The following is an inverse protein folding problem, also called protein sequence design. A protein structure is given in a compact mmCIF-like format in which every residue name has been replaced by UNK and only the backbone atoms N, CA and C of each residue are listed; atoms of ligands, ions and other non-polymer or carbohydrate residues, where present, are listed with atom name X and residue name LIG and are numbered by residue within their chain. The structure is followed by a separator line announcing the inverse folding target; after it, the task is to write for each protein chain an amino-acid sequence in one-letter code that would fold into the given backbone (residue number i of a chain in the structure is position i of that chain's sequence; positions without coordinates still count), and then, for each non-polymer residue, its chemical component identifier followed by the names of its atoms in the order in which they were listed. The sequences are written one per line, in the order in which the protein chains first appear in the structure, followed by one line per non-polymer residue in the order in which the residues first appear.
data_IF_656143442861
#
_entry.id   IF_656143442861
#
_cell.length_a   1.000
_cell.length_b   1.000
_cell.length_c   1.000
_cell.angle_alpha   90.00
_cell.angle_beta   90.00
_cell.angle_gamma   90.00
#
_symmetry.space_group_name_H-M   'P 1'
#
loop_
_entity.id
_entity.type
_entity.pdbx_description
1 polymer ?
#
# COMPACT_ATOMS: atom_id res chain seq x y z
N UNK A 1 10.17 12.84 -4.74
CA UNK A 1 9.21 12.63 -4.37
C UNK A 1 7.87 11.41 -4.73
N UNK A 2 7.80 11.03 -3.63
CA UNK A 2 7.31 9.40 -3.92
C UNK A 2 5.74 9.66 -4.12
N UNK A 3 5.13 8.34 -4.47
CA UNK A 3 4.00 8.25 -4.98
C UNK A 3 2.18 8.85 -4.44
N UNK A 4 2.86 9.13 -2.95
CA UNK A 4 1.77 9.37 -1.97
C UNK A 4 1.79 11.17 -1.47
N UNK A 5 2.51 11.66 -2.60
CA UNK A 5 2.89 13.29 -2.29
C UNK A 5 4.25 13.35 -1.44
N UNK A 6 4.46 12.80 -0.56
CA UNK A 6 5.61 12.33 0.11
C UNK A 6 6.92 13.31 -0.54
N UNK A 7 7.47 14.42 0.70
CA UNK A 7 8.61 15.12 -0.02
C UNK A 7 9.89 14.26 1.20
N UNK A 8 10.59 13.83 -0.06
CA UNK A 8 11.66 12.63 0.86
C UNK A 8 13.25 13.58 0.60
N UNK A 9 14.01 13.98 1.17
CA UNK A 9 14.90 14.74 1.06
C UNK A 9 16.47 13.83 0.86
N UNK A 10 16.97 14.25 0.10
CA UNK A 10 17.70 12.88 -0.22
C UNK A 10 19.10 13.60 -0.45
N UNK A 11 20.40 13.64 0.10
CA UNK A 11 21.68 14.25 0.37
C UNK A 11 22.47 13.49 -1.28
N UNK A 12 22.96 14.84 -1.55
CA UNK A 12 23.52 14.07 -3.02
C UNK A 12 25.28 14.94 -2.35
N UNK A 13 26.07 13.45 -2.80
CA UNK A 13 27.33 13.29 -1.91
C UNK A 13 28.49 13.54 -2.81
N UNK A 14 29.70 14.10 -2.84
CA UNK A 14 31.08 13.70 -3.38
C UNK A 14 30.84 12.19 -3.66
N UNK A 15 31.58 11.86 -4.75
CA UNK A 15 31.30 10.23 -4.66
C UNK A 15 32.83 9.66 -3.73
N UNK A 16 32.33 8.47 -2.80
CA UNK A 16 32.80 7.95 -2.33
C UNK A 16 32.50 6.62 -1.90
N UNK A 17 33.93 5.66 -1.76
CA UNK A 17 33.44 4.16 -1.98
C UNK A 17 33.12 3.73 -0.38
N UNK A 18 32.63 2.76 -0.09
CA UNK A 18 31.66 2.15 1.07
C UNK A 18 31.10 0.60 0.47
N UNK A 19 32.05 -0.50 1.33
CA UNK A 19 32.04 -1.83 0.93
C UNK A 19 31.92 -2.05 -0.17
N UNK A 20 32.93 -2.11 -1.37
CA UNK A 20 32.82 -1.97 -2.93
C UNK A 20 32.27 -1.57 -3.51
N UNK A 21 31.37 -0.29 -3.46
CA UNK A 21 30.48 0.55 -4.30
C UNK A 21 30.58 2.18 -3.94
N UNK A 22 30.60 2.44 -5.08
CA UNK A 22 30.66 4.25 -4.85
C UNK A 22 29.29 4.60 -4.87
N UNK A 23 28.93 5.57 -3.58
CA UNK A 23 28.02 6.09 -3.16
C UNK A 23 28.29 7.46 -3.42
N UNK A 24 27.07 7.84 -4.18
CA UNK A 24 26.67 9.36 -4.38
C UNK A 24 25.55 10.00 -4.15
N UNK A 25 24.62 9.09 -3.31
CA UNK A 25 23.20 9.63 -2.66
C UNK A 25 22.77 9.05 -1.70
N UNK A 26 22.52 9.25 -0.31
CA UNK A 26 22.15 9.30 1.28
C UNK A 26 20.43 9.58 1.10
N UNK A 27 19.65 8.67 1.74
CA UNK A 27 18.48 9.08 2.33
C UNK A 27 18.56 10.41 3.14
N UNK A 28 18.02 10.88 3.24
CA UNK A 28 18.25 11.83 4.52
C UNK A 28 16.44 11.31 5.68
N UNK A 29 15.75 10.40 5.24
CA UNK A 29 14.76 9.92 5.39
C UNK A 29 13.36 10.88 5.57
N UNK A 30 13.64 12.21 6.47
CA UNK A 30 12.51 13.16 6.71
C UNK A 30 13.32 14.50 6.68
N UNK A 31 12.77 15.85 7.06
CA UNK A 31 13.11 16.81 7.01
C UNK A 31 13.59 17.10 8.72
N UNK A 32 12.66 16.12 9.57
CA UNK A 32 12.88 16.02 11.08
C UNK A 32 14.32 15.61 11.20
N UNK A 33 14.75 14.73 10.51
CA UNK A 33 15.79 13.95 10.86
C UNK A 33 17.49 14.77 10.31
N UNK A 34 17.26 16.27 9.03
CA UNK A 34 18.08 17.27 9.07
C UNK A 34 17.73 17.63 10.02
N UNK A 35 16.87 18.56 10.98
CA UNK A 35 17.53 19.02 11.95
C UNK A 35 17.59 18.30 13.00
N UNK A 36 17.41 17.39 13.31
CA UNK A 36 18.42 16.45 13.96
C UNK A 36 19.32 15.85 14.57
N UNK A 37 20.48 15.71 12.92
CA UNK A 37 21.33 16.15 12.46
C UNK A 37 22.31 16.95 12.42
N UNK A 38 21.39 18.18 12.29
CA UNK A 38 21.83 19.38 12.17
C UNK A 38 22.88 19.48 11.11
N UNK A 39 22.27 19.17 10.11
CA UNK A 39 22.94 18.92 8.84
C UNK A 39 22.90 20.24 7.86
N UNK A 40 23.99 20.45 7.20
CA UNK A 40 24.06 21.97 6.35
C UNK A 40 24.87 21.16 4.82
N UNK A 41 24.04 22.59 3.90
CA UNK A 41 24.83 22.18 2.29
C UNK A 41 26.57 21.97 2.49
N UNK A 42 27.33 21.07 2.08
CA UNK A 42 28.87 21.63 2.59
C UNK A 42 29.74 20.86 3.73
N UNK A 43 28.47 20.09 4.29
CA UNK A 43 28.98 19.75 6.10
C UNK A 43 29.76 18.42 5.05
N UNK A 44 30.65 17.50 5.91
CA UNK A 44 31.27 16.48 6.06
C UNK A 44 30.49 15.63 6.57
N UNK A 45 30.28 14.15 6.59
CA UNK A 45 29.46 13.36 6.95
C UNK A 45 29.50 11.84 6.96
N UNK A 46 29.25 11.04 8.38
CA UNK A 46 29.59 9.57 8.78
C UNK A 46 28.34 8.80 7.86
N UNK A 47 28.80 8.04 6.61
CA UNK A 47 27.90 7.00 6.06
C UNK A 47 27.75 5.87 7.08
N UNK A 48 26.46 5.05 6.77
CA UNK A 48 26.52 3.64 7.54
C UNK A 48 26.17 3.14 6.15
N UNK A 49 26.06 2.06 5.31
CA UNK A 49 25.17 1.11 4.85
C UNK A 49 25.38 -0.09 5.16
N UNK A 50 23.76 0.04 6.03
CA UNK A 50 23.26 -1.31 6.69
C UNK A 50 22.80 -2.81 6.14
N UNK A 51 23.79 -3.47 6.10
CA UNK A 51 23.19 -4.62 5.32
C UNK A 51 23.41 -4.92 3.90
N UNK A 52 24.65 -4.02 3.54
CA UNK A 52 24.75 -3.16 2.07
C UNK A 52 23.39 -3.07 1.41
N UNK A 53 22.46 -2.87 1.55
CA UNK A 53 21.35 -2.44 0.87
C UNK A 53 21.08 -0.50 0.46
N UNK A 54 21.13 -0.13 1.74
CA UNK A 54 20.23 1.58 1.75
C UNK A 54 21.75 2.17 2.23
N UNK A 55 22.11 2.84 1.59
CA UNK A 55 23.15 3.88 2.85
C UNK A 55 22.63 5.14 3.68
N UNK A 56 23.23 5.66 4.66
CA UNK A 56 21.88 6.57 5.67
C UNK A 56 23.27 6.91 6.09
N UNK A 57 23.03 8.49 5.87
CA UNK A 57 23.96 9.32 7.07
C UNK A 57 23.86 9.12 8.16
N UNK A 58 24.58 8.92 9.32
CA UNK A 58 24.30 8.71 10.63
C UNK A 58 25.17 9.71 11.51
N UNK A 59 25.97 11.16 11.10
CA UNK A 59 26.51 11.96 11.84
C UNK A 59 27.00 13.24 10.71
N UNK A 60 26.82 14.24 11.39
CA UNK A 60 27.88 15.41 10.53
C UNK A 60 29.24 15.18 11.39
N UNK A 61 30.57 15.38 10.98
CA UNK A 61 31.76 15.92 11.50
C UNK A 61 31.98 17.43 11.71
N UNK A 62 30.93 17.74 12.47
CA UNK A 62 30.91 19.08 12.67
C UNK A 62 32.47 20.01 13.02
N UNK A 63 33.44 19.21 13.66
CA UNK A 63 34.58 19.99 13.87
C UNK A 63 35.11 20.65 12.87
N UNK A 64 34.83 19.64 11.42
CA UNK A 64 35.75 20.68 10.20
C UNK A 64 34.75 21.51 9.40
N UNK A 65 33.73 21.64 10.04
CA UNK A 65 33.08 23.39 9.62
C UNK A 65 34.39 24.30 9.52
N UNK A 66 33.85 24.71 8.12
CA UNK A 66 34.51 26.28 7.39
C UNK A 66 33.68 27.31 7.75
N UNK A 67 32.52 27.30 8.62
CA UNK A 67 31.35 28.24 8.63
C UNK A 67 30.67 29.01 7.38
N UNK A 68 31.07 28.18 6.23
CA UNK A 68 30.52 28.62 4.63
C UNK A 68 29.08 27.70 4.06
N UNK A 69 28.72 26.61 5.44
CA UNK A 69 27.89 25.95 4.85
C UNK A 69 26.41 26.84 4.92
N UNK A 70 25.75 25.61 4.31
CA UNK A 70 24.40 26.54 3.92
C UNK A 70 23.18 25.98 4.95
N UNK A 71 22.44 26.06 5.60
CA UNK A 71 21.29 25.85 6.48
C UNK A 71 20.26 25.14 5.23
N UNK A 72 19.64 24.00 5.21
CA UNK A 72 18.11 23.38 4.30
C UNK A 72 17.35 23.56 5.46
N UNK A 73 17.24 24.43 4.26
CA UNK A 73 15.19 24.87 4.31
C UNK A 73 13.93 23.77 3.63
N UNK A 74 13.11 23.58 4.51
CA UNK A 74 11.76 22.81 4.02
C UNK A 74 11.50 23.70 3.02
N UNK A 75 11.38 23.04 1.59
CA UNK A 75 10.90 24.18 0.55
C UNK A 75 9.65 24.47 0.59
N UNK A 76 8.53 25.81 0.41
CA UNK A 76 7.24 25.89 0.17
C UNK A 76 6.49 25.00 -0.43
N UNK A 77 7.29 25.32 -1.50
CA UNK A 77 6.44 24.56 -2.75
C UNK A 77 7.10 23.50 -3.43
N UNK A 78 6.06 22.55 -3.82
CA UNK A 78 6.60 20.83 -4.75
C UNK A 78 7.20 21.53 -5.68
N UNK A 79 8.53 20.73 -5.56
CA UNK A 79 9.67 20.96 -6.78
C UNK A 79 9.27 20.64 -8.05
N UNK A 80 8.30 19.46 -8.43
CA UNK A 80 7.71 19.12 -9.70
C UNK A 80 6.43 19.98 -9.48
N UNK A 81 5.96 20.62 -9.29
CA UNK A 81 4.38 21.26 -9.69
C UNK A 81 4.33 22.52 -9.14
N UNK A 82 5.43 23.06 -8.69
CA UNK A 82 5.40 24.39 -7.39
C UNK A 82 3.87 24.83 -6.55
N UNK A 83 2.98 23.44 -6.44
CA UNK A 83 2.06 23.66 -5.64
C UNK A 83 2.51 23.78 -4.09
N UNK A 84 1.80 23.85 -3.31
CA UNK A 84 2.21 24.42 -1.65
C UNK A 84 2.59 22.98 -0.67
N UNK A 85 3.15 22.62 -0.53
CA UNK A 85 3.49 21.49 0.02
C UNK A 85 3.16 21.88 1.75
N UNK A 86 2.24 20.69 2.35
CA UNK A 86 1.61 20.69 3.63
C UNK A 86 1.87 19.47 4.45
N UNK A 87 1.92 19.87 5.55
CA UNK A 87 2.30 18.91 6.86
C UNK A 87 0.70 18.62 7.47
N UNK A 88 -0.30 17.50 6.79
CA UNK A 88 -1.54 17.15 7.25
C UNK A 88 -1.88 17.32 8.73
N UNK A 89 -0.88 16.60 9.59
CA UNK A 89 -1.36 16.89 11.14
C UNK A 89 0.08 17.24 11.60
N UNK A 90 0.24 17.88 12.55
CA UNK A 90 1.57 18.04 13.41
C UNK A 90 2.03 17.02 14.20
N UNK A 91 1.79 15.80 14.15
CA UNK A 91 2.00 14.40 14.76
C UNK A 91 2.95 13.81 13.45
N UNK A 92 2.34 13.96 12.14
CA UNK A 92 3.28 13.56 11.18
C UNK A 92 4.36 13.59 10.84
N UNK A 93 5.60 13.04 9.95
CA UNK A 93 7.08 14.12 10.00
C UNK A 93 6.87 14.18 8.41
N UNK A 94 6.01 13.97 7.95
CA UNK A 94 6.12 13.62 6.19
C UNK A 94 5.48 14.68 5.48
N UNK A 95 6.12 15.84 4.99
CA UNK A 95 5.50 16.81 3.89
C UNK A 95 4.68 16.29 2.94
N UNK A 96 4.13 17.06 2.32
CA UNK A 96 3.67 16.53 1.01
C UNK A 96 3.13 17.23 -0.13
N UNK A 97 3.02 17.17 -1.40
CA UNK A 97 2.82 17.68 -2.10
C UNK A 97 1.26 17.47 -2.30
N UNK A 98 -0.17 18.55 -2.04
CA UNK A 98 -1.66 17.84 -1.84
C UNK A 98 -2.29 18.06 -3.51
N UNK A 99 -1.49 18.65 -4.53
CA UNK A 99 -1.90 18.49 -5.83
C UNK A 99 -2.25 17.56 -6.23
N UNK A 100 -3.47 16.79 -6.85
CA UNK A 100 -3.58 15.77 -7.71
C UNK A 100 -3.17 15.75 -8.59
N UNK A 101 -3.25 16.80 -9.30
CA UNK A 101 -2.29 16.62 -10.44
C UNK A 101 -0.62 16.75 -10.68
N UNK A 102 -0.22 16.56 -9.77
CA UNK A 102 1.25 17.01 -9.49
C UNK A 102 1.86 15.86 -10.48
N UNK A 103 2.95 15.76 -11.73
CA UNK A 103 3.10 14.65 -12.17
C UNK A 103 3.89 14.14 -11.62
N UNK A 104 4.92 14.32 -11.01
CA UNK A 104 6.26 13.68 -10.30
C UNK A 104 4.96 12.42 -9.47
N UNK A 105 3.97 12.81 -8.65
CA UNK A 105 2.91 11.39 -8.25
C UNK A 105 2.45 10.62 -9.41
N UNK A 106 1.78 11.18 -10.30
CA UNK A 106 1.44 10.56 -11.38
C UNK A 106 2.61 9.61 -12.20
N UNK A 107 3.94 10.19 -12.31
CA UNK A 107 4.94 9.35 -12.78
C UNK A 107 4.78 8.28 -11.70
N UNK A 108 5.18 8.49 -10.24
CA UNK A 108 5.48 7.66 -9.78
C UNK A 108 4.11 6.63 -9.34
N UNK A 109 2.69 7.10 -9.51
CA UNK A 109 1.84 6.27 -9.45
C UNK A 109 1.56 5.42 -10.67
N UNK A 110 1.95 5.96 -11.85
CA UNK A 110 1.65 4.48 -12.92
C UNK A 110 2.80 3.90 -13.21
N UNK A 111 4.36 3.80 -11.86
CA UNK A 111 5.18 3.12 -12.14
C UNK A 111 4.45 1.96 -10.89
N UNK A 112 4.04 2.17 -10.34
CA UNK A 112 3.95 1.50 -9.00
C UNK A 112 2.54 0.92 -9.82
N UNK A 113 1.30 0.96 -10.56
CA UNK A 113 -0.12 0.72 -10.96
C UNK A 113 1.07 -0.63 -12.14
N UNK A 114 1.86 0.20 -13.07
CA UNK A 114 2.70 -0.88 -13.64
C UNK A 114 3.26 -1.98 -13.08
N UNK A 115 3.49 -1.86 -11.71
CA UNK A 115 4.79 -3.42 -11.36
C UNK A 115 4.16 -4.53 -10.91
N UNK A 116 5.44 -5.29 -10.61
CA UNK A 116 4.95 -6.71 -10.63
C UNK A 116 3.85 -6.79 -9.94
N UNK A 117 3.78 -6.14 -8.28
CA UNK A 117 2.96 -6.84 -7.82
C UNK A 117 1.79 -6.36 -7.85
N UNK A 118 1.47 -5.09 -8.85
CA UNK A 118 0.10 -4.82 -9.80
C UNK A 118 -0.46 -4.93 -10.72
N UNK A 119 -0.61 -4.49 -11.73
CA UNK A 119 -1.35 -4.88 -13.08
C UNK A 119 0.26 -5.28 -14.00
N UNK A 120 1.67 -5.48 -13.39
CA UNK A 120 2.40 -6.87 -14.31
C UNK A 120 2.38 -5.85 -15.73
N UNK A 121 2.93 -5.09 -15.58
CA UNK A 121 2.60 -4.55 -17.45
C UNK A 121 4.73 -4.21 -17.36
N UNK A 122 4.85 -5.23 -18.06
CA UNK A 122 6.46 -5.45 -18.85
C UNK A 122 6.16 -4.33 -19.74
N UNK A 123 7.78 -3.58 -19.52
CA UNK A 123 7.86 -2.72 -20.69
C UNK A 123 7.53 -1.50 -19.97
N UNK A 124 6.45 -0.99 -18.91
CA UNK A 124 6.02 0.35 -18.91
C UNK A 124 6.82 0.97 -17.20
N UNK A 125 8.01 1.00 -17.55
CA UNK A 125 8.75 1.23 -16.68
C UNK A 125 8.99 2.94 -16.48
N UNK A 126 10.01 3.53 -15.34
CA UNK A 126 9.85 4.58 -15.22
C UNK A 126 10.00 5.93 -16.48
N UNK A 127 11.06 5.67 -17.16
CA UNK A 127 11.59 6.13 -18.29
C UNK A 127 10.33 6.30 -19.53
N UNK A 128 9.79 5.30 -19.53
CA UNK A 128 8.54 5.01 -20.55
C UNK A 128 7.56 5.77 -20.13
N UNK A 129 7.04 5.91 -18.84
CA UNK A 129 6.05 6.85 -17.83
C UNK A 129 6.24 7.77 -18.02
N UNK A 130 7.66 8.20 -17.98
CA UNK A 130 7.84 9.71 -17.89
C UNK A 130 7.45 10.65 -19.12
N UNK A 131 8.12 9.58 -20.33
CA UNK A 131 7.77 9.88 -22.08
C UNK A 131 6.42 10.12 -22.21
N UNK A 132 5.43 8.83 -21.40
CA UNK A 132 3.94 9.26 -21.88
C UNK A 132 3.21 10.69 -21.14
N UNK A 133 3.79 10.70 -19.90
CA UNK A 133 2.90 11.85 -19.35
C UNK A 133 3.05 13.47 -19.85
N UNK A 134 5.28 13.56 -20.23
CA UNK A 134 5.36 14.78 -21.18
C UNK A 134 5.14 15.26 -22.30
N UNK A 135 4.79 13.69 -23.50
CA UNK A 135 3.99 14.26 -24.37
C UNK A 135 2.20 14.21 -24.32
N UNK A 136 1.30 14.03 -22.96
CA UNK A 136 0.31 13.86 -22.53
C UNK A 136 -0.42 12.66 -23.01
N UNK A 137 -0.05 11.56 -23.52
CA UNK A 137 -0.46 10.69 -23.75
C UNK A 137 -1.53 9.61 -23.37
N UNK A 138 -0.86 10.36 -21.67
CA UNK A 138 -1.57 9.31 -20.31
C UNK A 138 -1.94 10.88 -19.09
N UNK A 139 -2.84 10.56 -18.59
CA UNK A 139 -3.23 11.75 -17.64
C UNK A 139 -4.29 11.07 -16.29
N UNK A 140 -4.18 9.94 -16.55
CA UNK A 140 -4.66 9.09 -15.82
C UNK A 140 -4.30 7.46 -15.52
N UNK A 141 -4.65 6.45 -14.77
CA UNK A 141 -4.28 4.99 -14.71
C UNK A 141 -5.16 4.42 -15.83
N UNK A 142 -6.16 4.83 -16.37
CA UNK A 142 -6.71 4.02 -17.31
C UNK A 142 -6.24 4.25 -18.80
N UNK A 143 -5.82 5.74 -19.07
CA UNK A 143 -4.95 5.65 -20.53
C UNK A 143 -4.30 5.05 -20.89
N UNK A 144 -3.74 4.51 -20.18
CA UNK A 144 -2.50 3.36 -20.45
C UNK A 144 -3.19 2.14 -21.41
N UNK A 145 -4.62 2.02 -21.31
CA UNK A 145 -5.39 1.23 -21.81
C UNK A 145 -5.63 1.26 -23.16
N UNK A 146 -5.46 2.65 -23.38
CA UNK A 146 -6.26 3.27 -24.69
C UNK A 146 -4.87 3.83 -25.69
N UNK A 147 -3.60 3.40 -25.44
CA UNK A 147 -2.62 3.60 -26.10
C UNK A 147 -2.92 2.86 -27.25
N UNK A 148 -1.91 3.44 -28.43
CA UNK A 148 -2.04 2.66 -29.60
C UNK A 148 -0.42 2.56 -30.20
N UNK A 149 -0.33 2.51 -31.27
CA UNK A 149 0.65 1.92 -31.87
C UNK A 149 1.83 2.72 -32.05
N UNK A 150 0.91 4.03 -32.81
CA UNK A 150 1.23 5.16 -33.44
C UNK A 150 1.92 6.20 -32.75
N UNK A 151 1.37 5.76 -31.52
CA UNK A 151 1.67 7.14 -30.11
C UNK A 151 2.69 6.15 -29.87
N UNK A 152 3.25 5.22 -29.57
CA UNK A 152 4.50 4.42 -28.70
C UNK A 152 5.71 4.69 -30.00
N UNK A 153 5.23 4.68 -31.00
CA UNK A 153 6.51 4.81 -32.36
C UNK A 153 6.47 6.14 -32.05
N UNK A 154 6.41 7.34 -31.56
CA UNK A 154 7.07 8.60 -31.46
C UNK A 154 7.76 8.94 -30.42
N UNK A 155 7.71 7.69 -29.27
CA UNK A 155 8.84 7.47 -27.86
C UNK A 155 10.07 7.13 -28.26
N UNK A 156 11.20 7.46 -27.66
CA UNK A 156 12.41 7.38 -27.55
C UNK A 156 12.15 6.40 -27.71
N UNK A 157 13.66 5.25 -28.27
CA UNK A 157 13.76 3.77 -28.02
C UNK A 157 12.46 3.36 -28.30
N UNK A 158 11.51 3.36 -29.02
CA UNK A 158 10.40 2.47 -29.59
C UNK A 158 10.39 1.77 -30.86
N UNK A 159 10.32 0.72 -31.23
CA UNK A 159 10.48 0.72 -32.24
C UNK A 159 9.11 -0.49 -32.50
N UNK A 160 8.51 -1.17 -33.40
CA UNK A 160 7.30 -1.75 -33.78
C UNK A 160 7.38 -3.15 -32.73
N UNK A 161 8.62 -3.72 -32.58
CA UNK A 161 8.49 -4.75 -31.84
C UNK A 161 8.54 -4.47 -30.05
N UNK A 162 9.05 -3.61 -29.96
CA UNK A 162 8.78 -2.66 -28.32
C UNK A 162 7.28 -2.30 -28.15
N UNK A 163 6.77 -1.52 -29.11
CA UNK A 163 5.34 -1.47 -29.24
C UNK A 163 4.32 -2.46 -28.84
N UNK A 164 4.35 -3.73 -29.74
CA UNK A 164 3.85 -4.61 -30.08
C UNK A 164 3.99 -5.67 -28.51
N UNK A 165 5.23 -5.30 -27.93
CA UNK A 165 5.30 -6.35 -26.43
C UNK A 165 5.08 -5.24 -25.37
N UNK A 166 4.73 -3.96 -25.67
CA UNK A 166 4.13 -3.15 -24.47
C UNK A 166 2.56 -3.28 -24.43
N UNK A 167 1.58 -3.36 -25.93
CA UNK A 167 0.35 -3.42 -26.01
C UNK A 167 -0.08 -4.31 -25.74
N UNK A 168 0.73 -6.06 -25.62
CA UNK A 168 0.24 -7.10 -25.36
C UNK A 168 0.77 -7.42 -23.73
N UNK A 169 1.59 -6.99 -23.34
CA UNK A 169 1.39 -6.21 -21.81
C UNK A 169 0.24 -6.07 -21.11
N UNK A 170 0.17 -5.02 -21.76
CA UNK A 170 -1.32 -4.34 -21.31
C UNK A 170 -2.51 -4.40 -21.51
N UNK A 171 -2.36 -5.61 -22.65
CA UNK A 171 -3.87 -6.27 -23.00
C UNK A 171 -3.61 -7.41 -21.85
N UNK A 172 -2.66 -8.17 -21.34
CA UNK A 172 -2.35 -9.07 -21.12
C UNK A 172 -3.14 -9.03 -19.26
N UNK A 173 -2.55 -7.36 -18.66
CA UNK A 173 -3.14 -7.12 -17.03
C UNK A 173 -4.53 -6.73 -16.93
N UNK A 174 -5.62 -6.41 -17.70
CA UNK A 174 -6.58 -6.47 -18.16
C UNK A 174 -7.03 -7.31 -17.05
N UNK A 175 -6.37 -8.37 -16.92
CA UNK A 175 -7.29 -10.16 -16.52
C UNK A 175 -6.46 -10.67 -15.38
N UNK A 176 -5.96 -8.89 -14.50
CA UNK A 176 -5.37 -9.33 -13.07
C UNK A 176 -6.29 -9.92 -11.99
N UNK A 177 -5.90 -10.09 -10.92
CA UNK A 177 -6.31 -10.26 -10.03
C UNK A 177 -6.93 -8.99 -9.16
N UNK A 178 -8.01 -8.94 -8.36
CA UNK A 178 -8.86 -7.48 -8.21
C UNK A 178 -7.83 -7.28 -7.09
N UNK A 179 -7.26 -7.90 -5.88
CA UNK A 179 -6.40 -7.37 -5.12
C UNK A 179 -5.40 -6.67 -5.46
N UNK A 180 -4.67 -7.51 -6.79
CA UNK A 180 -3.31 -6.33 -7.64
C UNK A 180 -3.83 -4.92 -8.34
N UNK A 181 -5.31 -5.07 -8.66
CA UNK A 181 -5.61 -3.58 -9.05
C UNK A 181 -5.55 -2.48 -7.60
N UNK A 182 -6.47 -3.04 -6.99
CA UNK A 182 -6.83 -2.19 -5.17
C UNK A 182 -5.03 -1.71 -4.59
N UNK A 183 -3.72 -2.66 -4.85
CA UNK A 183 -2.89 -2.17 -4.68
C UNK A 183 -2.34 -1.43 -5.63
N UNK A 184 -1.98 -1.45 -7.08
CA UNK A 184 -2.08 -1.08 -8.25
C UNK A 184 -2.49 0.54 -8.14
N UNK A 185 -3.68 0.77 -7.58
CA UNK A 185 -4.60 2.26 -7.32
C UNK A 185 -3.95 2.92 -6.35
N UNK A 186 -3.04 2.46 -5.66
CA UNK A 186 -2.08 3.40 -4.48
C UNK A 186 -2.56 3.83 -3.69
N UNK A 187 -3.65 3.73 -3.42
CA UNK A 187 -4.52 3.93 -1.96
C UNK A 187 -4.01 4.39 -0.84
N UNK A 188 -3.51 5.29 0.10
CA UNK A 188 -2.80 5.60 0.84
C UNK A 188 -3.24 4.37 2.03
N UNK A 189 -2.41 4.04 3.07
CA UNK A 189 -2.05 3.15 3.99
C UNK A 189 -2.48 1.84 3.37
N UNK A 190 -3.05 1.86 2.40
CA UNK A 190 -3.95 0.03 1.49
C UNK A 190 -2.45 -0.37 0.69
N UNK A 191 -1.95 -2.02 1.47
CA UNK A 191 -0.58 -2.40 0.99
C UNK A 191 -1.17 -3.56 0.99
N UNK A 192 -0.45 -4.44 -0.19
CA UNK A 192 -0.53 -5.67 -0.79
C UNK A 192 -1.64 -6.56 0.12
N UNK A 193 -1.72 -6.57 1.47
CA UNK A 193 -2.32 -7.92 2.25
C UNK A 193 -3.69 -7.16 2.45
N UNK A 194 -3.58 -6.00 2.58
CA UNK A 194 -5.24 -5.23 2.76
C UNK A 194 -6.05 -5.49 1.92
N UNK A 195 -5.37 -5.13 0.59
CA UNK A 195 -5.83 -5.11 -0.64
C UNK A 195 -6.13 -6.53 -1.13
N UNK A 196 -5.92 -7.85 -0.96
CA UNK A 196 -5.89 -8.69 -0.88
C UNK A 196 -7.33 -9.59 -0.29
N UNK A 197 -7.14 -9.04 1.26
CA UNK A 197 -7.98 -9.10 2.19
C UNK A 197 -9.35 -8.32 1.76
N UNK A 198 -9.52 -7.56 1.24
CA UNK A 198 -11.00 -6.40 0.55
C UNK A 198 -11.07 -7.45 -0.62
N UNK A 199 -10.00 -7.84 -1.58
CA UNK A 199 -10.73 -8.45 -3.08
C UNK A 199 -11.54 -9.90 -2.48
N UNK A 200 -10.52 -10.56 -1.70
CA UNK A 200 -11.50 -12.07 -1.47
C UNK A 200 -12.63 -11.53 -0.35
N UNK A 201 -12.35 -11.03 0.64
CA UNK A 201 -14.44 -10.56 1.29
C UNK A 201 -14.73 -9.74 0.30
N UNK A 202 -14.95 -9.05 -0.08
CA UNK A 202 -15.78 -8.34 -1.08
C UNK A 202 -16.28 -8.53 -3.11
N UNK A 203 -15.18 -9.27 -2.85
CA UNK A 203 -15.06 -9.55 -4.52
C UNK A 203 -15.65 -8.96 -5.50
N UNK A 204 -15.27 -7.63 -5.41
CA UNK A 204 -15.64 -6.26 -5.96
C UNK A 204 -15.98 -5.15 -6.22
N UNK A 205 -14.80 -4.35 -6.70
CA UNK A 205 -14.19 -2.68 -6.56
C UNK A 205 -15.48 -2.32 -6.15
N UNK A 206 -16.39 -2.36 -6.69
CA UNK A 206 -18.08 -1.64 -6.67
C UNK A 206 -18.22 -1.64 -5.44
N UNK A 207 -18.37 -3.05 -4.55
CA UNK A 207 -18.97 -3.40 -3.34
C UNK A 207 -18.09 -2.69 -2.20
N UNK A 208 -16.57 -2.86 -2.80
CA UNK A 208 -15.79 -2.32 -1.58
C UNK A 208 -16.08 -0.25 -1.44
N UNK A 209 -16.28 -0.03 -3.02
CA UNK A 209 -16.43 1.41 -3.01
C UNK A 209 -17.85 2.11 -2.51
N UNK A 210 -18.44 1.48 -2.19
CA UNK A 210 -19.66 1.57 -1.62
C UNK A 210 -19.93 1.59 -0.09
N UNK A 211 -18.69 1.01 0.48
CA UNK A 211 -18.82 0.53 1.75
C UNK A 211 -18.39 1.83 2.54
N UNK A 212 -19.27 1.72 4.02
CA UNK A 212 -18.92 2.57 5.19
C UNK A 212 -17.31 2.61 5.83
N UNK A 213 -17.29 3.63 6.53
CA UNK A 213 -16.14 3.51 7.16
C UNK A 213 -16.21 2.20 8.39
N UNK A 214 -17.29 2.28 8.82
CA UNK A 214 -17.64 1.19 10.04
C UNK A 214 -17.53 0.12 9.20
N UNK A 215 -17.91 -0.22 8.17
CA UNK A 215 -17.91 -2.00 7.87
C UNK A 215 -16.29 -2.44 7.06
N UNK A 216 -15.77 -0.88 6.71
CA UNK A 216 -14.14 -1.71 6.58
C UNK A 216 -13.61 -1.62 7.67
N UNK A 217 -13.60 -0.69 9.21
CA UNK A 217 -13.19 -0.92 10.22
C UNK A 217 -13.07 -2.58 11.13
N UNK A 218 -14.20 -2.97 10.81
CA UNK A 218 -14.78 -4.40 10.84
C UNK A 218 -13.87 -5.55 10.55
N UNK A 219 -13.07 -5.09 9.20
CA UNK A 219 -12.12 -6.26 8.01
C UNK A 219 -10.94 -6.35 8.67
N UNK A 220 -10.56 -7.72 9.31
CA UNK A 220 -9.92 -8.03 10.01
C UNK A 220 -8.21 -7.57 9.12
N UNK A 221 -7.18 -7.02 9.23
CA UNK A 221 -6.01 -6.09 8.92
C UNK A 221 -6.37 -4.75 8.01
N UNK A 222 -8.03 -4.34 8.57
CA UNK A 222 -7.99 -3.27 8.11
C UNK A 222 -8.34 -1.79 9.56
N UNK A 223 -7.46 -1.19 9.90
CA UNK A 223 -7.70 -0.25 10.84
C UNK A 223 -7.96 1.08 9.93
N UNK A 224 -8.04 2.13 11.67
CA UNK A 224 -9.27 3.15 10.95
C UNK A 224 -8.16 4.11 9.78
N UNK A 225 -7.38 3.97 9.53
CA UNK A 225 -6.34 4.95 9.16
C UNK A 225 -6.37 4.07 7.74
N UNK A 226 -6.78 2.97 7.51
CA UNK A 226 -6.96 2.34 6.51
C UNK A 226 -8.40 2.53 5.70
N UNK A 227 -9.55 2.60 6.41
CA UNK A 227 -10.94 2.24 6.19
C UNK A 227 -10.81 3.86 5.58
N UNK A 228 -10.14 4.65 6.58
CA UNK A 228 -10.54 6.22 6.12
C UNK A 228 -10.10 6.94 4.64
N UNK A 229 -8.80 5.76 4.42
CA UNK A 229 -8.16 6.42 2.90
C UNK A 229 -9.11 6.07 1.83
N UNK A 230 -9.00 4.66 2.34
CA UNK A 230 -10.64 4.03 1.14
C UNK A 230 -11.72 5.16 0.75
N UNK A 231 -12.41 5.35 2.47
CA UNK A 231 -13.85 6.02 1.86
C UNK A 231 -13.05 7.32 1.35
N UNK A 232 -12.33 8.52 1.56
CA UNK A 232 -11.93 9.35 1.14
C UNK A 232 -11.71 9.46 -0.12
N UNK A 233 -10.59 8.13 -0.55
CA UNK A 233 -10.66 7.85 -1.97
C UNK A 233 -11.43 7.43 -2.60
N UNK A 234 -12.73 6.86 -2.55
CA UNK A 234 -13.65 6.26 -3.51
C UNK A 234 -14.97 7.22 -3.24
N UNK A 235 -14.79 8.52 -2.36
CA UNK A 235 -15.75 9.40 -2.87
C UNK A 235 -15.31 10.25 -3.59
N UNK A 236 -14.02 10.61 -4.21
CA UNK A 236 -13.63 11.56 -5.07
C UNK A 236 -14.47 11.53 -6.57
N UNK A 237 -14.79 12.52 -7.04
CA UNK A 237 -15.43 12.07 -8.80
C UNK A 237 -14.20 11.91 -9.45
N UNK A 238 -13.24 12.49 -9.68
CA UNK A 238 -11.97 11.50 -10.52
C UNK A 238 -11.78 10.37 -10.31
N UNK A 239 -12.13 10.12 -8.84
CA UNK A 239 -11.84 8.49 -8.80
C UNK A 239 -12.77 7.50 -9.06
N UNK A 240 -14.18 8.15 -9.33
CA UNK A 240 -15.35 7.47 -9.75
C UNK A 240 -15.69 7.07 -11.19
N UNK A 241 -14.75 8.41 -12.06
CA UNK A 241 -14.54 8.56 -13.53
C UNK A 241 -13.58 7.83 -13.60
N UNK A 242 -12.25 7.48 -13.31
CA UNK A 242 -11.03 6.47 -13.36
C UNK A 242 -11.39 5.22 -13.33
N UNK A 243 -12.51 4.49 -11.99
CA UNK A 243 -13.02 3.40 -12.19
C UNK A 243 -13.57 2.53 -13.60
N UNK A 244 -14.91 4.04 -13.89
CA UNK A 244 -15.79 3.52 -14.72
C UNK A 244 -14.42 3.18 -15.94
N UNK A 245 -13.82 4.01 -16.37
CA UNK A 245 -12.68 3.87 -17.52
C UNK A 245 -12.12 2.52 -17.24
N UNK A 246 -11.62 2.16 -16.34
CA UNK A 246 -10.58 1.00 -16.35
C UNK A 246 -11.80 0.01 -17.16
N UNK A 247 -13.29 0.16 -16.36
CA UNK A 247 -14.33 -1.27 -16.57
C UNK A 247 -14.45 -1.40 -17.71
N UNK A 248 -15.06 0.03 -18.91
CA UNK A 248 -14.76 0.34 -20.21
C UNK A 248 -13.72 -0.24 -20.91
N UNK A 249 -12.17 -0.33 -20.68
CA UNK A 249 -11.27 -0.65 -21.35
C UNK A 249 -11.19 -2.28 -20.90
N UNK A 250 -12.01 -2.97 -20.34
CA UNK A 250 -12.08 -4.34 -19.98
C UNK A 250 -11.23 -4.93 -18.74
N UNK A 251 -10.78 -3.60 -17.97
CA UNK A 251 -10.06 -4.45 -16.94
C UNK A 251 -10.69 -5.18 -15.76
N UNK A 252 -10.06 -6.52 -14.93
CA UNK A 252 -11.22 -6.99 -14.21
C UNK A 252 -10.84 -5.81 -13.08
N UNK A 253 -12.20 -5.83 -12.40
CA UNK A 253 -12.68 -5.13 -11.06
C UNK A 253 -13.16 -6.00 -10.38
N UNK A 254 -13.59 -7.21 -10.46
CA UNK A 254 -14.22 -8.38 -9.55
C UNK A 254 -13.17 -9.82 -9.29
N UNK A 255 -13.23 -10.52 -8.43
CA UNK A 255 -12.57 -11.75 -7.75
C UNK A 255 -14.27 -12.86 -8.79
N UNK A 256 -13.78 -14.11 -9.58
CA UNK A 256 -14.34 -15.06 -9.56
C UNK A 256 -14.93 -15.59 -8.19
N UNK A 257 -16.34 -15.66 -8.16
CA UNK A 257 -17.06 -16.41 -6.98
C UNK A 257 -16.20 -18.12 -6.53
N UNK A 258 -15.82 -18.44 -7.83
CA UNK A 258 -15.13 -19.92 -7.76
C UNK A 258 -13.68 -19.81 -7.46
N UNK A 259 -13.46 -18.95 -6.07
CA UNK A 259 -11.62 -19.14 -5.76
C UNK A 259 -11.50 -18.63 -4.15
N UNK A 260 -12.22 -19.54 -3.52
CA UNK A 260 -12.22 -19.16 -1.81
C UNK A 260 -10.89 -20.53 -2.04
N UNK A 261 -9.80 -20.13 -1.70
CA UNK A 261 -8.95 -20.30 -0.66
C UNK A 261 -9.53 -20.96 0.61
N UNK A 262 -10.14 -22.18 0.42
CA UNK A 262 -11.23 -22.15 1.69
C UNK A 262 -10.75 -21.00 3.36
N UNK A 263 -11.46 -20.36 3.25
CA UNK A 263 -11.84 -19.38 4.40
C UNK A 263 -13.25 -19.04 4.63
N UNK A 264 -13.35 -20.12 5.82
CA UNK A 264 -14.56 -21.04 6.43
C UNK A 264 -14.77 -19.81 7.15
N UNK A 265 -14.04 -18.60 8.14
CA UNK A 265 -14.32 -17.75 8.84
C UNK A 265 -13.85 -16.69 8.31
N UNK A 266 -14.36 -16.00 6.87
CA UNK A 266 -14.15 -14.75 6.33
C UNK A 266 -15.10 -13.98 7.04
N UNK A 267 -14.66 -13.29 7.40
CA UNK A 267 -15.31 -11.74 8.01
C UNK A 267 -16.05 -12.25 9.79
N UNK A 268 -16.05 -13.31 9.82
CA UNK A 268 -16.50 -13.75 11.69
C UNK A 268 -15.21 -13.51 12.57
N UNK A 269 -15.97 -12.99 13.84
CA UNK A 269 -15.28 -12.50 15.07
C UNK A 269 -15.44 -13.68 15.80
N UNK A 270 -14.23 -14.16 16.34
CA UNK A 270 -14.34 -15.32 17.41
C UNK A 270 -13.94 -14.71 18.81
N UNK A 271 -14.17 -15.26 19.56
CA UNK A 271 -13.53 -14.85 20.92
C UNK A 271 -13.06 -16.90 21.32
N UNK A 272 -11.87 -16.97 22.02
CA UNK A 272 -11.31 -18.20 22.70
C UNK A 272 -11.62 -18.01 24.45
N UNK A 273 -12.00 -19.01 24.98
CA UNK A 273 -11.93 -19.00 26.26
C UNK A 273 -11.81 -20.28 26.99
N UNK A 274 -11.09 -20.75 28.22
CA UNK A 274 -10.73 -21.72 28.91
C UNK A 274 -9.06 -22.46 28.35
N UNK A 275 -9.21 -23.46 28.93
CA UNK A 275 -8.12 -24.05 28.48
C UNK A 275 -8.22 -24.88 26.98
N UNK A 276 -7.69 -24.56 25.88
CA UNK A 276 -7.85 -25.74 24.65
C UNK A 276 -6.45 -26.88 24.88
N UNK A 277 -7.24 -27.82 24.28
CA UNK A 277 -6.79 -29.05 24.32
C UNK A 277 -5.65 -29.61 23.29
N UNK A 278 -6.28 -29.06 22.03
CA UNK A 278 -5.28 -29.18 20.94
C UNK A 278 -4.00 -28.14 20.44
N UNK A 279 -4.81 -26.66 21.27
CA UNK A 279 -3.99 -25.76 20.52
C UNK A 279 -4.06 -24.91 21.49
N UNK A 280 -2.36 -24.28 21.67
CA UNK A 280 -2.17 -23.11 22.20
C UNK A 280 -3.65 -21.73 21.99
N UNK A 281 -3.71 -21.06 22.75
CA UNK A 281 -4.62 -19.94 22.44
C UNK A 281 -3.69 -18.91 20.93
N UNK A 282 -2.65 -19.00 21.15
CA UNK A 282 -2.17 -18.40 20.12
C UNK A 282 -2.20 -19.04 18.94
N UNK A 283 -1.60 -20.36 18.95
CA UNK A 283 -1.97 -21.62 17.44
C UNK A 283 -3.08 -20.88 16.97
N UNK A 284 -4.66 -21.18 18.20
CA UNK A 284 -6.01 -21.08 17.21
C UNK A 284 -5.95 -19.92 17.05
N UNK A 285 -5.69 -18.37 17.36
CA UNK A 285 -6.01 -17.47 16.65
C UNK A 285 -5.29 -17.02 15.65
N UNK A 286 -3.88 -17.75 15.34
CA UNK A 286 -3.25 -17.76 14.43
C UNK A 286 -3.84 -18.35 13.13
N UNK A 287 -4.45 -19.81 13.34
CA UNK A 287 -5.21 -20.58 12.83
C UNK A 287 -6.82 -19.95 12.24
N UNK A 288 -7.39 -19.30 13.21
CA UNK A 288 -8.44 -18.25 12.86
C UNK A 288 -7.92 -17.19 12.05
N UNK A 289 -6.98 -16.30 11.67
CA UNK A 289 -6.50 -15.15 11.00
C UNK A 289 -6.56 -15.81 9.46
N UNK A 290 -5.88 -17.57 9.99
CA UNK A 290 -4.96 -17.64 8.49
C UNK A 290 -6.50 -18.46 7.63
N UNK A 291 -7.59 -18.73 8.21
CA UNK A 291 -8.62 -19.12 7.78
C UNK A 291 -9.75 -17.80 8.12
N UNK A 292 -9.36 -16.77 7.53
CA UNK A 292 -10.28 -15.36 7.16
C UNK A 292 -11.18 -14.78 8.46
N UNK A 293 -10.68 -14.99 9.81
CA UNK A 293 -11.28 -14.72 11.36
C UNK A 293 -10.75 -13.59 11.67
N UNK A 294 -11.16 -13.12 12.60
CA UNK A 294 -10.89 -11.93 13.74
C UNK A 294 -11.09 -12.34 15.24
N UNK A 295 -9.96 -13.12 15.44
CA UNK A 295 -10.09 -13.08 17.02
C UNK A 295 -9.67 -12.24 17.61
N UNK A 296 -11.08 -11.73 18.91
CA UNK A 296 -11.08 -10.73 20.00
C UNK A 296 -10.72 -11.34 20.95
N UNK A 297 -10.08 -10.04 21.88
CA UNK A 297 -10.19 -10.18 23.38
C UNK A 297 -11.49 -10.71 24.20
N UNK A 298 -12.66 -9.76 23.98
CA UNK A 298 -13.93 -9.85 24.50
C UNK A 298 -14.81 -10.01 24.01
N UNK A 299 -15.95 -10.96 24.62
CA UNK A 299 -17.83 -11.10 23.81
C UNK A 299 -17.94 -9.65 23.42
N UNK A 300 -18.29 -9.51 22.25
CA UNK A 300 -19.87 -8.14 22.29
C UNK A 300 -20.60 -9.11 21.32
N UNK A 301 -21.69 -8.35 21.04
CA UNK A 301 -22.90 -8.48 20.43
C UNK A 301 -22.45 -8.56 18.70
N UNK A 302 -21.22 -8.19 18.34
CA UNK A 302 -20.95 -8.34 16.95
C UNK A 302 -19.48 -9.75 17.08
N UNK A 303 -19.35 -10.80 18.23
CA UNK A 303 -19.34 -11.66 18.20
C UNK A 303 -19.89 -12.95 17.52
N UNK A 304 -19.22 -13.24 16.22
CA UNK A 304 -19.80 -14.61 15.85
C UNK A 304 -19.71 -15.87 16.58
N UNK A 305 -18.97 -16.03 16.90
CA UNK A 305 -18.24 -17.42 17.57
C UNK A 305 -17.81 -17.39 18.76
N UNK A 306 -18.17 -17.73 19.95
CA UNK A 306 -17.11 -18.25 21.13
C UNK A 306 -16.53 -19.60 21.01
N UNK A 307 -15.20 -19.77 20.80
CA UNK A 307 -14.49 -21.06 21.31
C UNK A 307 -14.21 -21.23 22.96
N UNK A 308 -14.83 -22.58 23.18
CA UNK A 308 -14.70 -22.38 24.65
C UNK A 308 -13.70 -23.87 24.50
N UNK A 309 -13.18 -23.69 25.54
CA UNK A 309 -11.99 -25.21 26.02
C UNK A 309 -12.71 -25.52 27.01
N UNK A 310 -11.47 -26.67 27.90
CA UNK A 310 -11.38 -26.79 29.45
C UNK A 310 -11.31 -25.22 30.29
N UNK A 311 -12.45 -25.53 31.64
CA UNK A 311 -12.83 -24.19 32.50
C UNK A 311 -12.89 -23.18 31.93
N UNK A 312 -13.79 -22.99 31.16
CA UNK A 312 -14.43 -21.43 30.20
C UNK A 312 -14.66 -20.25 31.28
N UNK A 313 -14.32 -19.31 31.72
CA UNK A 313 -13.81 -18.31 32.11
C UNK A 313 -15.38 -17.29 32.38
N UNK A 314 -15.22 -16.18 32.41
CA UNK A 314 -16.00 -15.37 32.69
C UNK A 314 -17.29 -14.56 31.53
N UNK A 315 -15.85 -14.77 29.94
CA UNK A 315 -16.40 -14.40 28.75
C UNK A 315 -17.36 -15.49 28.47
N UNK A 316 -17.75 -17.04 29.24
CA UNK A 316 -18.54 -17.82 28.47
C UNK A 316 -20.01 -17.55 29.40
N UNK A 317 -20.01 -16.94 30.37
CA UNK A 317 -21.17 -16.31 30.27
C UNK A 317 -21.59 -14.72 29.92
N UNK A 318 -20.70 -14.35 29.36
CA UNK A 318 -20.90 -13.30 29.01
C UNK A 318 -21.83 -13.72 27.54
N UNK A 319 -21.34 -14.53 26.36
CA UNK A 319 -21.66 -15.03 25.46
C UNK A 319 -23.32 -15.71 25.41
N UNK A 320 -23.61 -16.61 26.53
CA UNK A 320 -24.56 -16.88 26.88
C UNK A 320 -25.73 -15.78 26.64
N UNK A 321 -25.20 -15.02 27.70
CA UNK A 321 -26.21 -13.33 27.93
C UNK A 321 -26.61 -12.62 26.66
N UNK A 322 -25.60 -12.56 25.47
CA UNK A 322 -25.52 -11.86 24.21
C UNK A 322 -26.00 -12.68 23.52
N UNK A 323 -26.57 -13.99 23.87
CA UNK A 323 -26.50 -14.53 22.53
C UNK A 323 -26.31 -15.67 21.46
N UNK A 324 -24.27 -15.34 21.72
CA UNK A 324 -23.27 -15.78 20.82
C UNK A 324 -23.23 -17.25 20.27
N UNK A 325 -23.05 -17.59 19.51
CA UNK A 325 -22.92 -19.29 18.83
C UNK A 325 -21.55 -19.73 19.61
N UNK A 326 -21.85 -20.88 20.72
CA UNK A 326 -20.63 -21.32 21.42
C UNK A 326 -20.02 -22.84 20.97
N UNK A 327 -18.96 -23.07 20.17
CA UNK A 327 -18.27 -24.12 19.73
C UNK A 327 -17.51 -24.65 20.61
N UNK A 328 -17.17 -25.87 20.43
CA UNK A 328 -16.12 -26.38 20.67
C UNK A 328 -14.59 -26.16 20.19
N UNK A 329 -13.61 -26.81 20.93
CA UNK A 329 -12.35 -26.78 19.90
C UNK A 329 -12.34 -27.62 19.01
N UNK A 330 -12.79 -28.65 19.32
CA UNK A 330 -13.25 -29.87 18.03
C UNK A 330 -14.08 -29.01 16.84
N UNK A 331 -14.97 -28.81 16.95
CA UNK A 331 -15.84 -28.11 16.04
C UNK A 331 -15.23 -27.05 15.65
N UNK A 332 -14.07 -26.26 15.87
CA UNK A 332 -13.40 -24.97 15.19
C UNK A 332 -12.70 -25.48 14.38
N UNK A 333 -11.74 -26.68 14.89
CA UNK A 333 -10.88 -27.24 13.93
C UNK A 333 -11.49 -28.01 13.02
N UNK A 334 -12.75 -28.44 12.64
CA UNK A 334 -13.35 -28.89 11.41
C UNK A 334 -13.82 -27.90 10.75
N UNK A 335 -13.93 -26.74 11.74
CA UNK A 335 -14.37 -25.48 10.59
C UNK A 335 -13.06 -24.62 10.05
N UNK A 336 -12.19 -24.99 10.11
CA UNK A 336 -10.53 -24.43 9.88
C UNK A 336 -9.82 -25.51 8.66
N UNK A 337 -10.18 -26.93 9.33
CA UNK A 337 -9.77 -27.77 8.32
C UNK A 337 -10.24 -28.47 7.21
N UNK A 338 -10.61 -28.67 5.82
CA UNK A 338 -11.36 -29.27 5.10
C UNK A 338 -10.28 -30.90 5.27
N UNK A 339 -11.90 -31.35 5.28
CA UNK A 339 -11.70 -33.11 5.24
C UNK A 339 -11.00 -32.97 3.66
#
# INVERSE_FOLDING_TARGET
MGRTGVITPVADLEPVECSGVTIQRATLHNFDEIERLGIKIGDRVVLERAGEVIPKIIKVVDSVRSGKEKVFNIPRNCPACNSEIVKEKEEEVAYRCVNPWCPAQMEKGLTHFAGRSCMDIEGLGEAIVRQLIEKELVRDFADVYYLKKEQLLKLEFFKDKKADNLLLAIKKSKTRPLDRLIYGLGIRHVGEKAAYVLAQRFKSLDKIALLEKEDLDAVYEVGPAISGSLTAFFTQEPVKKLIKKLKEAGVNIKEDEEGLLYMPLAGKTLVFTGGLEFLSRRQAEDLARKAGGSPASAVSKNTDFLVAGKNPGSKYDQALKLGVKIITEKEFSRLIIPL
#
